data_IF_198342912116
#
_entry.id   IF_198342912116
#
_cell.length_a   1.000
_cell.length_b   1.000
_cell.length_c   1.000
_cell.angle_alpha   90.00
_cell.angle_beta   90.00
_cell.angle_gamma   90.00
#
_symmetry.space_group_name_H-M   'P 1'
#
loop_
_entity.id
_entity.type
_entity.pdbx_description
1 polymer ?
#
# COMPACT_ATOMS: atom_id res chain seq x y z
N UNK A 1 -16.86 -8.74 12.95
CA UNK A 1 -17.60 -8.89 12.02
C UNK A 1 -18.27 -7.38 12.46
N UNK A 2 -18.77 -6.69 11.37
CA UNK A 2 -20.53 -5.82 11.80
C UNK A 2 -20.87 -6.59 10.75
N UNK A 3 -22.39 -6.19 11.59
CA UNK A 3 -23.46 -6.80 10.39
C UNK A 3 -24.26 -5.53 10.25
N UNK A 4 -24.96 -5.07 8.57
CA UNK A 4 -25.33 -4.44 8.32
C UNK A 4 -26.77 -5.15 7.82
N UNK A 5 -27.64 -4.55 8.12
CA UNK A 5 -29.40 -4.67 7.99
C UNK A 5 -30.14 -3.10 7.31
N UNK A 6 -30.13 -2.99 6.25
CA UNK A 6 -30.60 -1.28 5.92
C UNK A 6 -32.02 -2.13 5.76
N UNK A 7 -33.29 -0.64 6.34
CA UNK A 7 -34.37 -1.05 6.82
C UNK A 7 -35.04 -1.38 4.94
N UNK A 8 -34.51 -0.59 3.86
CA UNK A 8 -34.83 -0.81 2.54
C UNK A 8 -34.05 -0.68 1.69
N UNK A 9 -34.29 -2.16 0.68
CA UNK A 9 -33.34 -2.28 -0.32
C UNK A 9 -32.81 -1.11 -1.26
N UNK A 10 -33.99 -0.49 -1.29
CA UNK A 10 -33.99 0.94 -2.29
C UNK A 10 -33.44 1.34 -1.79
N UNK A 11 -33.11 1.78 -0.23
CA UNK A 11 -32.50 2.99 -0.08
C UNK A 11 -30.65 3.20 0.53
N UNK A 12 -30.36 1.96 -0.09
CA UNK A 12 -28.84 1.37 0.08
C UNK A 12 -28.01 2.39 -0.40
N UNK A 13 -28.56 2.54 -2.27
CA UNK A 13 -28.06 3.09 -2.80
C UNK A 13 -27.78 4.67 -2.60
N UNK A 14 -26.58 4.98 -2.93
CA UNK A 14 -25.99 6.21 -2.27
C UNK A 14 -25.27 6.54 -0.60
N UNK A 15 -25.63 5.54 0.09
CA UNK A 15 -24.55 5.27 1.38
C UNK A 15 -24.00 4.16 1.39
N UNK A 16 -24.20 3.24 0.55
CA UNK A 16 -22.97 2.13 0.81
C UNK A 16 -23.16 1.77 -0.87
N UNK A 17 -21.91 1.34 -1.49
CA UNK A 17 -21.72 0.52 -2.50
C UNK A 17 -21.08 -0.70 -2.38
N UNK A 18 -22.35 -1.39 -2.87
CA UNK A 18 -21.80 -2.80 -2.65
C UNK A 18 -21.35 -3.46 -4.59
N UNK A 19 -19.86 -3.40 -4.50
CA UNK A 19 -19.68 -3.94 -5.92
C UNK A 19 -18.31 -5.20 -5.88
N UNK A 20 -18.58 -6.02 -6.95
CA UNK A 20 -16.90 -6.48 -6.78
C UNK A 20 -15.39 -5.62 -6.96
N UNK A 21 -14.46 -5.76 -6.36
CA UNK A 21 -13.18 -5.04 -6.57
C UNK A 21 -12.58 -4.82 -7.95
N UNK A 22 -12.89 -6.09 -8.79
CA UNK A 22 -12.41 -6.53 -10.10
C UNK A 22 -12.98 -5.78 -11.26
N UNK A 23 -14.53 -6.07 -11.34
CA UNK A 23 -15.11 -5.62 -12.43
C UNK A 23 -16.36 -4.57 -12.15
N UNK A 24 -15.91 -3.52 -11.35
CA UNK A 24 -17.06 -3.17 -10.42
C UNK A 24 -18.24 -3.00 -10.60
N UNK A 25 -18.68 -4.54 -10.65
CA UNK A 25 -20.20 -4.51 -11.08
C UNK A 25 -20.73 -4.57 -9.76
N UNK A 26 -22.24 -3.61 -9.94
CA UNK A 26 -22.73 -3.53 -8.31
C UNK A 26 -23.63 -4.31 -8.10
N UNK A 27 -24.03 -4.87 -7.33
CA UNK A 27 -24.47 -5.79 -6.30
C UNK A 27 -25.80 -5.32 -5.53
N UNK A 28 -26.62 -5.78 -5.22
CA UNK A 28 -28.69 -5.62 -4.42
C UNK A 28 -28.37 -6.59 -3.96
N UNK A 29 -28.64 -5.90 -2.30
CA UNK A 29 -29.44 -7.07 -1.49
C UNK A 29 -30.56 -7.94 -1.91
N UNK A 30 -30.42 -9.02 -1.60
CA UNK A 30 -31.23 -10.06 -1.73
C UNK A 30 -31.68 -11.14 -0.34
N UNK A 31 -33.27 -11.75 -0.71
CA UNK A 31 -33.08 -12.22 0.27
C UNK A 31 -33.05 -13.65 0.68
N UNK A 32 -32.21 -14.27 -0.68
CA UNK A 32 -31.50 -15.54 -0.50
C UNK A 32 -30.23 -15.63 -0.09
N UNK A 33 -29.52 -14.99 0.32
CA UNK A 33 -28.32 -14.98 0.84
C UNK A 33 -27.99 -13.33 1.71
N UNK A 34 -26.48 -13.99 1.96
CA UNK A 34 -25.91 -12.93 2.67
C UNK A 34 -24.65 -12.16 1.37
N UNK A 35 -24.38 -10.89 1.76
CA UNK A 35 -22.94 -10.18 1.03
C UNK A 35 -22.38 -10.01 2.28
N UNK A 36 -20.55 -10.84 1.50
CA UNK A 36 -19.75 -10.65 2.78
C UNK A 36 -18.68 -9.72 2.47
N UNK A 37 -17.56 -9.25 3.26
CA UNK A 37 -16.46 -8.38 2.56
C UNK A 37 -15.30 -9.36 1.97
N UNK A 38 -15.17 -8.80 0.75
CA UNK A 38 -13.72 -10.01 0.10
C UNK A 38 -12.70 -10.34 1.28
N UNK A 39 -12.24 -9.22 2.47
CA UNK A 39 -11.53 -9.43 3.44
C UNK A 39 -11.26 -10.96 4.19
N UNK A 40 -12.68 -10.68 4.39
CA UNK A 40 -13.50 -11.74 5.42
C UNK A 40 -13.92 -13.13 4.75
N UNK A 41 -13.94 -13.38 3.40
CA UNK A 41 -14.40 -14.06 2.53
C UNK A 41 -12.99 -14.87 2.61
N UNK A 42 -11.77 -13.94 2.17
CA UNK A 42 -10.40 -14.77 2.01
C UNK A 42 -10.32 -15.35 3.82
N UNK A 43 -9.98 -14.72 4.56
CA UNK A 43 -9.67 -15.35 5.95
C UNK A 43 -10.56 -16.34 6.17
N UNK A 44 -12.06 -16.60 5.65
CA UNK A 44 -12.93 -17.92 6.35
C UNK A 44 -12.81 -18.96 4.90
N UNK A 45 -11.55 -18.64 4.52
CA UNK A 45 -11.14 -19.55 3.33
C UNK A 45 -12.67 -19.82 2.00
N UNK A 46 -13.64 -19.05 2.38
CA UNK A 46 -15.12 -18.65 1.39
C UNK A 46 -15.49 -18.25 0.55
N UNK A 47 -16.18 -18.80 -0.52
CA UNK A 47 -16.67 -18.37 -1.77
C UNK A 47 -17.68 -17.94 -2.13
N UNK A 48 -18.58 -17.48 -3.17
CA UNK A 48 -19.96 -17.39 -3.23
C UNK A 48 -20.29 -18.59 -3.88
N UNK A 49 -21.64 -18.74 -2.97
CA UNK A 49 -22.47 -20.07 -2.96
C UNK A 49 -22.27 -20.84 -1.72
N UNK A 50 -20.61 -20.44 -0.93
CA UNK A 50 -21.10 -21.46 0.08
C UNK A 50 -21.72 -21.06 1.51
N UNK A 51 -21.98 -21.56 2.22
CA UNK A 51 -22.47 -21.37 3.72
C UNK A 51 -21.49 -20.77 4.80
N UNK A 52 -21.93 -20.43 5.78
CA UNK A 52 -20.60 -19.85 7.01
C UNK A 52 -22.22 -19.75 8.02
N UNK A 53 -21.62 -20.27 9.40
CA UNK A 53 -22.15 -20.07 10.44
C UNK A 53 -21.68 -18.57 10.85
N UNK A 54 -22.72 -17.75 11.67
CA UNK A 54 -22.38 -16.51 11.71
C UNK A 54 -23.11 -16.80 13.63
N UNK A 55 -22.71 -16.38 14.55
CA UNK A 55 -23.20 -16.13 16.24
C UNK A 55 -23.11 -14.64 16.37
N UNK A 56 -24.03 -14.16 16.91
CA UNK A 56 -23.83 -12.82 17.52
C UNK A 56 -23.67 -12.86 19.02
N UNK A 57 -23.24 -12.20 19.88
CA UNK A 57 -23.08 -11.91 21.11
C UNK A 57 -24.78 -12.52 21.67
N UNK A 58 -25.31 -13.53 22.40
CA UNK A 58 -26.11 -13.66 23.01
C UNK A 58 -27.58 -14.11 21.94
N UNK A 59 -27.15 -14.37 21.23
CA UNK A 59 -27.83 -15.02 20.22
C UNK A 59 -27.44 -17.30 19.95
N UNK A 60 -28.62 -17.16 19.28
CA UNK A 60 -27.99 -18.88 18.63
C UNK A 60 -27.16 -18.55 17.33
N UNK A 61 -26.52 -19.42 17.08
CA UNK A 61 -25.84 -19.43 15.70
C UNK A 61 -26.68 -20.04 14.88
N UNK A 62 -26.69 -19.07 13.83
CA UNK A 62 -27.24 -19.31 12.73
C UNK A 62 -26.20 -19.83 11.50
N UNK A 63 -27.05 -20.33 9.91
CA UNK A 63 -26.09 -20.91 9.01
C UNK A 63 -26.99 -19.82 7.88
N UNK A 64 -25.92 -19.02 6.91
CA UNK A 64 -26.17 -18.45 5.58
C UNK A 64 -25.16 -18.27 4.75
N UNK A 65 -26.35 -18.65 3.77
CA UNK A 65 -25.72 -18.61 2.34
C UNK A 65 -25.03 -17.44 1.85
N UNK A 66 -23.41 -17.28 1.68
CA UNK A 66 -23.44 -16.21 0.50
C UNK A 66 -23.57 -15.68 -0.96
N UNK A 67 -24.26 -14.81 -0.96
CA UNK A 67 -25.05 -14.75 -2.50
C UNK A 67 -23.68 -13.57 -3.09
N UNK A 68 -22.87 -13.19 -2.56
CA UNK A 68 -22.30 -12.29 -2.94
C UNK A 68 -20.86 -12.04 -2.39
N UNK A 69 -19.66 -11.41 -3.16
CA UNK A 69 -18.61 -10.78 -2.20
C UNK A 69 -18.44 -9.52 -2.74
N UNK A 70 -18.27 -8.67 -1.72
CA UNK A 70 -18.37 -7.45 -2.08
C UNK A 70 -16.67 -6.53 -1.55
N UNK A 71 -16.52 -5.76 -2.63
CA UNK A 71 -15.02 -4.85 -1.79
C UNK A 71 -15.18 -3.80 -0.77
N UNK A 72 -14.40 -4.14 0.29
CA UNK A 72 -14.19 -3.06 1.00
C UNK A 72 -12.83 -3.18 2.42
N UNK A 73 -11.99 -2.41 2.31
CA UNK A 73 -10.76 -1.77 2.50
C UNK A 73 -10.65 -1.89 4.40
N UNK A 74 -11.57 -1.38 4.77
CA UNK A 74 -11.54 -1.64 6.51
C UNK A 74 -12.83 -2.44 7.34
N UNK A 75 -12.40 -3.14 7.83
CA UNK A 75 -12.83 -3.45 8.80
C UNK A 75 -13.41 -5.09 8.28
N UNK A 76 -14.49 -6.09 8.78
CA UNK A 76 -15.35 -6.96 8.17
C UNK A 76 -16.72 -6.42 8.34
N UNK A 77 -17.25 -6.54 7.44
CA UNK A 77 -19.05 -6.54 7.66
C UNK A 77 -19.81 -7.57 6.70
N UNK A 78 -20.88 -7.31 6.89
CA UNK A 78 -22.02 -8.36 6.32
C UNK A 78 -23.37 -7.98 6.55
N UNK A 79 -23.60 -7.92 5.37
CA UNK A 79 -24.72 -7.08 4.48
C UNK A 79 -25.87 -8.56 4.68
N UNK A 80 -27.23 -8.37 5.35
CA UNK A 80 -28.26 -8.99 4.47
C UNK A 80 -29.26 -8.21 4.68
N UNK A 81 -30.64 -8.51 4.77
CA UNK A 81 -31.90 -8.09 4.11
C UNK A 81 -32.50 -7.90 5.41
N UNK A 82 -33.75 -7.76 5.90
CA UNK A 82 -34.34 -7.47 7.18
C UNK A 82 -35.05 -9.03 7.36
N UNK A 83 -35.77 -9.03 5.54
CA UNK A 83 -36.43 -10.21 5.60
C UNK A 83 -35.42 -11.37 6.07
N UNK A 84 -34.07 -11.49 5.37
CA UNK A 84 -33.21 -12.99 5.61
C UNK A 84 -32.83 -12.92 7.44
N UNK A 85 -32.49 -11.84 7.48
CA UNK A 85 -32.92 -11.60 9.17
C UNK A 85 -33.94 -12.14 10.09
N UNK A 86 -35.08 -12.05 9.86
CA UNK A 86 -35.98 -12.31 10.41
C UNK A 86 -36.02 -14.05 10.37
N UNK A 87 -35.78 -14.16 8.95
CA UNK A 87 -36.37 -15.96 8.79
C UNK A 87 -35.01 -16.64 9.89
N UNK A 88 -33.70 -16.27 9.68
CA UNK A 88 -32.79 -16.92 10.30
C UNK A 88 -32.95 -16.44 11.76
N UNK A 89 -32.99 -15.54 12.62
CA UNK A 89 -32.81 -15.05 13.83
C UNK A 89 -34.18 -15.14 14.49
N UNK A 90 -35.47 -15.29 13.79
CA UNK A 90 -36.43 -15.53 14.34
C UNK A 90 -36.82 -14.56 15.12
N UNK A 91 -36.52 -13.35 14.91
CA UNK A 91 -36.78 -11.82 15.86
C UNK A 91 -36.37 -10.60 14.85
N UNK A 92 -37.26 -9.65 15.11
CA UNK A 92 -37.81 -8.57 13.94
C UNK A 92 -36.17 -7.71 14.14
N UNK A 93 -35.83 -7.07 13.14
CA UNK A 93 -35.11 -6.53 12.49
C UNK A 93 -35.55 -5.08 13.21
N UNK A 94 -34.34 -4.50 14.20
CA UNK A 94 -34.35 -3.31 14.96
C UNK A 94 -33.46 -2.33 14.40
N UNK A 95 -34.05 -1.24 14.39
CA UNK A 95 -33.28 0.18 13.87
C UNK A 95 -31.99 0.12 14.85
N UNK A 96 -30.95 0.38 14.90
CA UNK A 96 -29.71 0.77 15.95
C UNK A 96 -28.96 2.06 15.04
N UNK A 97 -28.97 2.25 14.36
CA UNK A 97 -28.55 3.79 13.38
C UNK A 97 -29.10 4.18 12.35
N UNK A 98 -29.09 5.55 11.57
CA UNK A 98 -29.33 6.04 10.89
C UNK A 98 -28.09 6.71 10.00
N UNK A 99 -28.34 6.48 8.70
CA UNK A 99 -27.25 7.07 7.76
C UNK A 99 -28.02 8.35 7.25
N UNK A 100 -27.45 9.51 7.62
CA UNK A 100 -27.73 11.24 6.86
C UNK A 100 -27.21 11.35 5.67
N UNK A 101 -27.00 11.72 4.34
CA UNK A 101 -26.27 13.06 3.44
C UNK A 101 -27.09 14.24 3.96
N UNK A 102 -26.34 14.96 4.43
CA UNK A 102 -26.56 16.33 4.54
C UNK A 102 -25.99 17.08 2.74
N UNK A 103 -26.39 17.41 2.01
CA UNK A 103 -25.88 18.23 0.64
C UNK A 103 -26.06 19.58 0.99
N UNK A 104 -24.99 20.29 0.17
CA UNK A 104 -24.45 21.89 0.22
C UNK A 104 -24.84 22.39 1.47
N UNK A 105 -24.35 21.40 2.88
CA UNK A 105 -24.13 22.41 4.09
C UNK A 105 -22.55 22.83 4.36
N UNK A 106 -22.53 23.69 5.08
CA UNK A 106 -20.94 24.11 5.68
C UNK A 106 -20.39 23.35 6.79
N UNK A 107 -19.33 22.96 7.01
CA UNK A 107 -18.55 21.99 7.85
C UNK A 107 -19.41 22.41 9.42
N UNK A 108 -19.65 23.71 9.83
CA UNK A 108 -19.97 24.91 10.69
C UNK A 108 -21.41 23.98 11.15
N UNK A 109 -22.40 24.32 10.12
CA UNK A 109 -23.84 23.81 10.04
C UNK A 109 -23.97 22.69 10.63
N UNK A 110 -22.85 21.33 9.87
CA UNK A 110 -22.96 20.00 10.15
C UNK A 110 -22.94 20.04 11.35
N UNK A 111 -22.03 20.62 11.68
CA UNK A 111 -21.20 20.25 13.18
C UNK A 111 -22.51 20.55 14.25
N UNK A 112 -23.97 21.62 14.14
CA UNK A 112 -24.38 22.33 14.92
C UNK A 112 -25.61 21.29 14.68
N UNK A 113 -25.84 21.10 13.74
CA UNK A 113 -27.21 20.01 12.85
C UNK A 113 -26.77 18.60 14.23
N UNK A 114 -25.70 18.36 14.03
CA UNK A 114 -24.94 17.13 14.70
C UNK A 114 -24.98 16.93 16.31
N UNK A 115 -24.80 18.22 16.97
CA UNK A 115 -24.68 18.62 18.51
C UNK A 115 -26.26 18.77 18.40
N UNK A 116 -27.27 19.13 17.85
CA UNK A 116 -28.89 19.18 17.85
C UNK A 116 -29.73 17.58 18.07
N UNK A 117 -28.65 17.09 17.01
CA UNK A 117 -29.09 15.44 16.91
C UNK A 117 -28.66 14.91 18.41
N UNK A 118 -27.65 14.68 18.66
CA UNK A 118 -26.60 13.89 20.24
C UNK A 118 -27.26 14.79 21.31
N UNK A 119 -28.01 15.99 21.12
CA UNK A 119 -28.94 16.59 22.30
C UNK A 119 -30.03 15.49 22.75
N UNK A 120 -30.55 14.45 21.87
CA UNK A 120 -32.01 13.81 21.87
C UNK A 120 -31.79 12.75 22.33
N UNK A 121 -32.28 12.66 23.58
CA UNK A 121 -32.26 11.28 24.00
C UNK A 121 -31.98 9.87 23.49
N UNK A 122 -32.29 9.41 22.18
CA UNK A 122 -32.72 8.63 21.46
C UNK A 122 -31.04 8.13 20.74
N UNK A 123 -30.11 9.24 20.93
CA UNK A 123 -29.05 9.36 20.10
C UNK A 123 -27.66 8.92 20.86
N UNK A 124 -27.34 8.15 21.12
CA UNK A 124 -25.85 7.82 21.84
C UNK A 124 -24.54 8.02 21.03
N UNK A 125 -24.41 8.41 19.67
CA UNK A 125 -22.90 8.56 19.31
C UNK A 125 -23.45 9.17 17.88
N UNK A 126 -22.63 9.71 17.09
CA UNK A 126 -22.68 10.66 15.86
C UNK A 126 -21.08 10.71 15.63
N UNK A 127 -21.30 9.95 14.36
CA UNK A 127 -19.87 9.95 13.28
C UNK A 127 -20.11 10.79 11.78
N UNK A 128 -19.05 11.53 11.59
CA UNK A 128 -19.04 12.25 10.43
C UNK A 128 -18.00 11.47 9.68
N UNK A 129 -18.68 10.97 8.46
CA UNK A 129 -18.26 10.39 7.44
C UNK A 129 -16.71 11.56 6.75
N UNK A 130 -16.89 12.69 6.75
CA UNK A 130 -16.13 13.48 6.49
C UNK A 130 -14.79 13.79 7.67
N UNK A 131 -14.78 13.67 8.72
CA UNK A 131 -13.92 13.34 9.70
C UNK A 131 -13.09 11.81 9.47
N UNK A 132 -13.95 11.13 9.07
CA UNK A 132 -13.04 10.12 9.04
C UNK A 132 -12.11 10.22 7.37
N UNK A 133 -12.57 10.77 5.97
CA UNK A 133 -11.84 10.99 5.23
C UNK A 133 -10.50 11.96 5.44
N UNK A 134 -10.64 12.73 6.48
CA UNK A 134 -9.47 13.82 6.99
C UNK A 134 -8.50 12.97 7.48
N UNK A 135 -9.38 12.00 8.65
CA UNK A 135 -8.07 11.76 9.77
C UNK A 135 -7.44 10.55 8.61
N UNK A 136 -7.61 9.70 7.26
CA UNK A 136 -7.52 8.99 6.42
C UNK A 136 -6.53 9.96 5.45
N UNK A 137 -6.65 10.94 5.50
CA UNK A 137 -6.32 11.79 4.17
C UNK A 137 -4.49 12.88 5.55
N UNK A 138 -4.62 12.68 7.06
CA UNK A 138 -3.83 12.99 7.36
C UNK A 138 -2.82 11.91 7.91
N UNK A 139 -3.15 10.28 8.06
CA UNK A 139 -2.33 9.04 8.16
C UNK A 139 -1.74 9.24 6.79
N UNK A 140 -2.22 8.61 6.22
CA UNK A 140 -1.10 9.03 4.65
C UNK A 140 -0.11 9.67 4.66
N UNK A 141 -0.47 11.54 4.85
CA UNK A 141 0.19 12.52 4.72
C UNK A 141 1.53 12.29 5.98
N UNK A 142 1.23 11.45 6.91
CA UNK A 142 1.97 11.33 8.08
C UNK A 142 2.98 9.80 7.36
N UNK A 143 2.49 9.61 6.40
CA UNK A 143 3.08 7.91 6.19
C UNK A 143 4.43 8.61 5.12
N UNK A 144 3.85 9.40 4.71
CA UNK A 144 4.76 10.59 3.61
C UNK A 144 5.81 10.91 4.11
N UNK A 145 5.89 11.25 5.52
CA UNK A 145 7.41 11.66 6.49
C UNK A 145 8.14 10.49 5.98
N UNK A 146 7.28 8.89 6.70
CA UNK A 146 8.26 8.22 7.25
C UNK A 146 8.86 7.38 5.40
N UNK A 147 8.09 7.50 4.36
CA UNK A 147 8.98 7.15 3.08
C UNK A 147 9.76 8.10 2.75
N UNK A 148 10.14 9.24 2.94
CA UNK A 148 11.11 10.20 2.69
C UNK A 148 12.04 9.86 3.19
N UNK A 149 11.90 9.34 4.91
CA UNK A 149 13.22 9.57 5.38
C UNK A 149 13.88 8.07 5.11
N UNK A 150 12.84 6.55 4.40
CA UNK A 150 13.33 5.62 4.15
C UNK A 150 13.96 5.65 2.49
N UNK A 151 13.79 6.46 1.84
CA UNK A 151 14.40 6.62 0.78
C UNK A 151 15.74 7.48 0.79
N UNK A 152 15.48 8.12 1.92
CA UNK A 152 17.24 8.84 1.76
C UNK A 152 17.78 7.87 2.61
N UNK A 153 17.63 7.25 4.16
CA UNK A 153 17.91 6.40 5.01
C UNK A 153 18.88 4.90 3.20
N UNK A 154 17.71 4.63 2.72
CA UNK A 154 18.24 3.50 1.85
C UNK A 154 19.38 4.04 0.53
N UNK A 155 19.00 5.31 0.00
CA UNK A 155 20.02 5.86 -0.30
C UNK A 155 21.43 6.22 -0.03
N UNK A 156 21.58 6.57 1.59
CA UNK A 156 22.79 7.07 2.40
C UNK A 156 23.98 5.53 2.13
N UNK A 157 22.58 4.34 2.82
CA UNK A 157 23.32 3.14 2.72
C UNK A 157 23.37 2.72 1.45
N UNK A 158 22.75 3.14 -0.02
CA UNK A 158 23.28 2.69 -1.17
C UNK A 158 24.71 3.25 -1.39
N UNK A 159 24.80 4.22 -1.04
CA UNK A 159 25.70 5.38 -1.55
C UNK A 159 27.35 4.91 -0.46
N UNK A 160 26.68 4.98 0.78
CA UNK A 160 28.21 4.18 1.51
C UNK A 160 28.53 2.34 0.99
N UNK A 161 27.82 1.81 0.74
CA UNK A 161 27.78 0.35 0.48
C UNK A 161 28.66 0.88 -1.25
N UNK A 162 28.42 1.74 -2.16
CA UNK A 162 28.76 1.48 -3.66
C UNK A 162 29.96 2.47 -3.38
N UNK A 163 30.69 3.58 -2.87
CA UNK A 163 31.15 3.87 -2.39
C UNK A 163 32.34 2.92 -1.65
N UNK A 164 32.66 2.19 -1.35
CA UNK A 164 33.12 1.24 -0.42
C UNK A 164 33.85 0.12 -1.49
N UNK A 165 32.64 -0.59 -2.07
CA UNK A 165 33.13 -1.05 -2.99
C UNK A 165 33.87 -0.39 -4.39
N UNK A 166 33.73 0.15 -4.36
CA UNK A 166 34.00 1.10 -5.68
C UNK A 166 35.70 1.25 -4.93
N UNK A 167 36.00 1.56 -3.81
CA UNK A 167 37.32 2.18 -3.40
C UNK A 167 38.09 0.45 -3.26
N UNK A 168 37.54 -0.69 -2.84
CA UNK A 168 38.06 -1.81 -3.28
C UNK A 168 38.60 -2.13 -4.66
N UNK A 169 37.77 -1.64 -5.14
CA UNK A 169 38.05 -2.09 -6.61
C UNK A 169 38.74 -1.56 -7.26
N UNK A 170 38.92 -0.29 -7.16
CA UNK A 170 39.85 0.56 -7.46
C UNK A 170 41.62 0.61 -7.08
N UNK A 171 41.43 -0.11 -5.26
CA UNK A 171 42.70 -0.24 -4.89
C UNK A 171 43.46 -1.57 -5.36
N UNK A 172 42.42 -2.59 -5.82
CA UNK A 172 42.82 -3.93 -6.33
C UNK A 172 43.35 -3.86 -7.89
N UNK A 173 42.73 -2.97 -8.49
CA UNK A 173 43.25 -2.98 -9.94
C UNK A 173 43.78 -1.52 -10.22
N UNK A 174 44.38 -0.85 -9.14
CA UNK A 174 44.71 0.24 -9.19
C UNK A 174 46.46 0.35 -9.94
N UNK A 175 47.01 -0.97 -10.38
CA UNK A 175 48.20 -1.54 -11.06
C UNK A 175 47.55 -1.46 -12.95
N UNK A 176 46.36 -1.73 -13.01
CA UNK A 176 45.85 -2.30 -14.19
C UNK A 176 45.87 -0.71 -14.94
N UNK A 177 44.79 0.11 -14.19
CA UNK A 177 44.06 1.34 -13.96
C UNK A 177 45.81 2.06 -14.59
N UNK A 178 46.99 2.08 -13.61
CA UNK A 178 47.39 3.09 -14.11
C UNK A 178 48.34 2.84 -15.03
N UNK A 179 48.70 1.37 -15.57
CA UNK A 179 49.12 0.76 -16.68
C UNK A 179 48.40 1.08 -18.14
N UNK A 180 47.15 0.98 -18.10
CA UNK A 180 45.68 1.60 -19.14
C UNK A 180 46.58 3.33 -19.47
N UNK A 181 46.39 4.15 -18.11
CA UNK A 181 46.64 5.42 -18.17
C UNK A 181 48.22 5.72 -18.89
N UNK A 182 49.31 5.03 -18.75
CA UNK A 182 50.29 5.16 -19.07
C UNK A 182 50.30 4.94 -20.71
N UNK A 183 49.52 3.74 -21.05
CA UNK A 183 49.13 3.90 -22.74
C UNK A 183 48.48 4.82 -23.45
N UNK A 184 48.14 5.62 -22.65
CA UNK A 184 47.63 7.13 -23.41
C UNK A 184 46.05 6.94 -23.39
N UNK A 185 45.41 6.28 -22.27
CA UNK A 185 44.02 6.83 -22.05
C UNK A 185 43.40 7.65 -20.97
N UNK A 186 42.34 8.54 -21.47
CA UNK A 186 42.04 9.51 -20.78
C UNK A 186 41.32 9.17 -19.90
N UNK A 187 41.21 10.06 -18.50
CA UNK A 187 40.57 9.96 -17.54
C UNK A 187 39.11 9.15 -17.73
N UNK A 188 38.38 9.04 -18.53
CA UNK A 188 36.91 9.23 -18.89
C UNK A 188 36.85 7.69 -19.06
N UNK A 189 37.73 7.04 -20.16
CA UNK A 189 37.98 5.83 -20.99
C UNK A 189 38.15 5.36 -19.42
N UNK A 190 39.32 5.05 -18.79
CA UNK A 190 39.47 4.40 -17.64
C UNK A 190 38.23 4.22 -16.83
N UNK A 191 37.48 5.60 -16.46
CA UNK A 191 36.41 5.59 -15.64
C UNK A 191 35.24 4.79 -16.24
N UNK A 192 35.24 4.99 -18.02
CA UNK A 192 34.03 4.22 -18.52
C UNK A 192 33.89 2.30 -17.72
N UNK A 193 35.50 1.66 -17.73
CA UNK A 193 35.67 0.62 -17.66
C UNK A 193 35.09 0.32 -16.06
N UNK A 194 35.41 0.98 -15.00
CA UNK A 194 34.68 0.79 -13.86
C UNK A 194 33.60 0.81 -14.00
N UNK A 195 32.82 2.29 -14.48
CA UNK A 195 31.12 2.20 -14.57
C UNK A 195 30.32 1.11 -15.11
N UNK A 196 31.26 1.00 -16.07
CA UNK A 196 30.21 -0.88 -16.60
C UNK A 196 29.75 -1.84 -15.67
N UNK A 197 31.05 -1.77 -14.70
CA UNK A 197 30.35 -2.75 -13.44
C UNK A 197 29.33 -2.05 -12.72
N UNK A 198 29.77 -1.24 -12.62
CA UNK A 198 28.12 -0.71 -11.19
C UNK A 198 27.05 -0.42 -11.61
N UNK A 199 26.86 -0.08 -13.41
CA UNK A 199 25.83 0.11 -14.73
C UNK A 199 24.98 -1.53 -13.83
N UNK A 200 25.87 -2.33 -14.66
CA UNK A 200 25.64 -3.79 -14.30
C UNK A 200 25.01 -4.12 -13.23
N UNK A 201 25.30 -3.58 -11.72
CA UNK A 201 25.09 -4.04 -10.56
C UNK A 201 23.59 -3.37 -10.42
N UNK A 202 23.61 -1.95 -11.20
CA UNK A 202 22.65 -1.31 -10.95
C UNK A 202 21.15 -1.87 -11.82
N UNK A 203 21.55 -2.18 -12.46
CA UNK A 203 20.32 -2.96 -13.51
C UNK A 203 19.91 -4.20 -12.45
N UNK A 204 20.91 -5.39 -12.42
CA UNK A 204 20.73 -6.19 -11.20
C UNK A 204 19.62 -6.24 -10.15
N UNK A 205 20.34 -5.24 -9.58
CA UNK A 205 19.25 -4.37 -7.94
C UNK A 205 17.84 -3.95 -8.25
N UNK A 206 17.97 -3.62 -9.65
CA UNK A 206 16.02 -2.62 -10.04
C UNK A 206 15.56 -3.86 -9.89
N UNK A 207 15.74 -4.85 -11.00
CA UNK A 207 15.53 -6.26 -11.24
C UNK A 207 14.71 -6.98 -10.06
N UNK A 208 16.37 -7.15 -9.17
CA UNK A 208 15.48 -7.99 -7.55
C UNK A 208 14.55 -7.10 -7.13
N UNK A 209 15.07 -6.21 -6.88
CA UNK A 209 14.10 -5.10 -5.96
C UNK A 209 12.93 -4.96 -6.41
N UNK A 210 12.50 -4.87 -7.71
CA UNK A 210 11.00 -5.18 -8.34
C UNK A 210 10.32 -6.36 -7.72
N UNK A 211 11.29 -7.61 -7.83
CA UNK A 211 10.51 -9.00 -7.55
C UNK A 211 10.59 -9.44 -6.27
N UNK A 212 11.33 -8.98 -5.66
CA UNK A 212 11.50 -8.89 -3.35
C UNK A 212 9.84 -7.69 -3.48
N UNK A 213 10.14 -6.44 -3.33
CA UNK A 213 8.61 -5.44 -3.92
C UNK A 213 7.74 -6.42 -4.14
N UNK A 214 7.28 -7.13 -4.96
CA UNK A 214 5.86 -7.90 -5.52
C UNK A 214 5.88 -8.84 -4.14
N UNK A 215 6.50 -9.70 -4.37
CA UNK A 215 6.74 -10.63 -3.23
C UNK A 215 6.26 -10.29 -1.49
N UNK A 216 7.05 -8.98 -1.10
CA UNK A 216 6.92 -8.16 0.18
C UNK A 216 4.98 -8.17 0.21
N UNK A 217 4.93 -7.46 -1.15
CA UNK A 217 3.08 -6.87 -0.98
C UNK A 217 2.27 -8.27 -1.26
N UNK A 218 2.36 -9.43 -1.79
CA UNK A 218 1.69 -10.54 -1.56
C UNK A 218 2.17 -11.06 -0.69
N UNK A 219 3.09 -10.88 0.42
CA UNK A 219 2.71 -12.07 1.59
C UNK A 219 2.56 -11.26 2.55
N UNK A 220 2.55 -9.84 2.89
CA UNK A 220 2.02 -9.19 3.70
C UNK A 220 0.56 -8.73 3.92
N UNK A 221 0.35 -9.34 4.81
CA UNK A 221 -1.49 -9.22 4.99
C UNK A 221 -1.77 -8.47 6.97
N UNK A 222 -2.49 -7.83 6.43
CA UNK A 222 -3.41 -7.84 7.83
C UNK A 222 -4.70 -8.19 8.01
N UNK A 223 -5.06 -8.68 8.90
CA UNK A 223 -6.43 -9.11 8.85
C UNK A 223 -7.52 -8.17 9.26
N UNK A 224 -7.22 -6.77 9.56
CA UNK A 224 -8.44 -5.65 9.79
C UNK A 224 -8.58 -5.21 8.12
N UNK A 225 -7.70 -4.90 7.46
CA UNK A 225 -7.26 -4.11 6.30
C UNK A 225 -7.13 -4.88 5.00
N UNK A 226 -8.16 -4.39 4.41
CA UNK A 226 -7.55 -5.20 2.70
C UNK A 226 -6.52 -4.07 2.15
N UNK A 227 -5.23 -4.91 1.58
CA UNK A 227 -4.36 -4.08 0.97
C UNK A 227 -5.10 -3.89 -0.57
N UNK A 228 -5.34 -2.65 -1.39
CA UNK A 228 -5.50 -3.02 -2.74
C UNK A 228 -4.08 -3.47 -3.28
N UNK A 229 -3.49 -4.58 -3.69
CA UNK A 229 -2.62 -4.92 -4.24
C UNK A 229 -2.24 -4.50 -5.83
N UNK A 230 -2.58 -3.16 -6.29
CA UNK A 230 -2.47 -2.79 -7.90
C UNK A 230 -1.71 -1.79 -7.33
N UNK A 231 -0.51 -2.17 -7.80
CA UNK A 231 0.89 -0.92 -8.00
C UNK A 231 0.59 0.22 -9.25
N UNK A 232 0.61 1.05 -8.97
CA UNK A 232 0.82 1.88 -11.11
C UNK A 232 1.79 1.57 -11.01
N UNK A 233 1.90 2.04 -12.46
CA UNK A 233 3.29 1.51 -13.72
C UNK A 233 4.08 3.18 -13.18
N UNK A 234 3.29 4.43 -12.98
CA UNK A 234 4.27 5.55 -12.47
C UNK A 234 5.01 5.17 -11.26
N UNK A 235 4.61 4.00 -9.87
CA UNK A 235 5.41 4.39 -8.81
C UNK A 235 6.73 3.35 -9.08
N UNK A 236 6.57 2.26 -10.50
CA UNK A 236 8.12 1.63 -10.53
C UNK A 236 8.78 2.59 -11.64
N UNK A 237 8.22 3.71 -12.15
CA UNK A 237 9.21 4.59 -13.05
C UNK A 237 10.02 5.56 -12.05
N UNK A 238 9.35 5.73 -11.15
CA UNK A 238 10.09 6.96 -9.81
C UNK A 238 10.53 6.26 -9.32
N UNK A 239 10.64 4.73 -8.92
CA UNK A 239 11.35 4.42 -8.35
C UNK A 239 13.16 3.95 -9.13
N UNK A 240 12.92 3.41 -10.30
CA UNK A 240 13.94 3.66 -11.63
C UNK A 240 14.58 4.94 -11.48
N UNK A 241 14.27 5.79 -11.58
CA UNK A 241 14.34 7.01 -11.87
C UNK A 241 15.14 7.53 -10.49
N UNK A 242 14.79 6.93 -9.33
CA UNK A 242 15.63 7.53 -8.23
C UNK A 242 17.00 6.45 -8.21
N UNK A 243 16.53 5.50 -8.43
CA UNK A 243 17.82 4.57 -8.04
C UNK A 243 18.94 4.83 -9.32
N UNK A 244 18.66 5.26 -10.60
CA UNK A 244 19.94 5.62 -11.60
C UNK A 244 20.42 7.26 -10.92
N UNK A 245 19.40 7.80 -10.35
CA UNK A 245 20.21 9.33 -10.09
C UNK A 245 20.89 8.93 -8.81
N UNK A 246 20.83 8.19 -7.94
CA UNK A 246 21.56 7.44 -6.85
C UNK A 246 23.18 7.42 -7.22
N UNK A 247 22.91 6.05 -8.28
CA UNK A 247 23.94 5.34 -9.02
C UNK A 247 24.94 6.50 -9.74
N UNK A 248 23.98 7.66 -10.48
CA UNK A 248 24.90 8.59 -11.20
C UNK A 248 25.80 9.07 -10.40
N UNK A 249 25.13 9.63 -8.71
CA UNK A 249 25.95 10.44 -7.97
C UNK A 249 27.26 9.79 -7.33
N UNK A 250 26.53 8.80 -7.00
CA UNK A 250 27.61 7.48 -6.36
C UNK A 250 28.86 7.76 -7.82
N UNK A 251 28.44 7.29 -9.03
CA UNK A 251 29.99 7.31 -10.24
C UNK A 251 30.30 8.68 -10.19
N UNK A 252 29.49 9.52 -9.78
CA UNK A 252 30.52 11.07 -9.78
C UNK A 252 31.15 10.59 -8.91
N UNK A 253 31.39 10.63 -8.10
CA UNK A 253 31.89 10.48 -6.77
C UNK A 253 33.53 9.97 -7.08
N UNK A 254 32.92 8.53 -7.54
CA UNK A 254 33.54 7.92 -7.90
C UNK A 254 34.80 8.38 -9.14
N UNK A 255 33.96 9.45 -9.59
CA UNK A 255 34.85 10.02 -10.84
C UNK A 255 36.24 10.88 -10.17
N UNK A 256 35.63 11.82 -9.63
CA UNK A 256 36.54 12.80 -8.89
C UNK A 256 37.71 11.76 -8.14
N UNK A 257 37.31 10.71 -7.60
CA UNK A 257 38.24 9.63 -7.10
C UNK A 257 39.60 9.30 -7.88
N UNK A 258 39.26 8.67 -8.98
CA UNK A 258 39.78 8.44 -9.48
C UNK A 258 40.77 9.19 -10.54
N UNK A 259 40.57 10.85 -10.72
CA UNK A 259 41.59 11.76 -10.81
C UNK A 259 42.86 11.98 -10.12
N UNK A 260 42.53 11.51 -8.78
CA UNK A 260 43.76 11.38 -7.35
C UNK A 260 44.45 10.66 -7.88
N UNK A 261 44.29 9.42 -8.49
CA UNK A 261 44.83 8.12 -8.48
C UNK A 261 46.59 8.80 -9.32
N UNK A 262 47.52 9.10 -8.26
CA UNK A 262 48.99 9.44 -9.36
C UNK A 262 49.38 8.44 -9.75
N UNK A 263 49.65 8.48 -11.04
CA UNK A 263 50.36 6.88 -11.92
C UNK A 263 52.03 7.10 -11.15
N UNK A 264 52.84 8.15 -11.55
CA UNK A 264 53.99 7.68 -10.61
C UNK A 264 54.32 6.93 -9.73
N UNK A 265 53.38 7.26 -8.52
CA UNK A 265 53.25 6.58 -7.22
C UNK A 265 52.87 5.32 -7.08
N UNK A 266 51.93 5.26 -7.96
CA UNK A 266 51.35 3.78 -7.69
C UNK A 266 52.17 2.42 -8.95
N UNK A 267 52.88 3.04 -9.57
CA UNK A 267 54.25 2.19 -10.30
C UNK A 267 55.25 1.81 -9.61
N UNK A 268 55.66 3.33 -9.10
CA UNK A 268 57.55 2.65 -7.35
C UNK A 268 56.86 1.78 -6.66
N UNK A 269 55.67 1.55 -5.99
CA UNK A 269 55.00 1.13 -4.95
C UNK A 269 55.42 -0.67 -5.17
N UNK A 270 55.88 -1.27 -6.04
CA UNK A 270 56.28 -2.54 -6.96
C UNK A 270 57.73 -2.98 -6.41
N UNK A 271 58.57 -1.69 -6.24
CA UNK A 271 59.92 -2.07 -5.42
C UNK A 271 60.12 -2.18 -4.06
#
# INVERSE_FOLDING_TARGET
ATMIQPMSKKNLNGYISLQDRKSKTKYQLDDDGIILTEKAASLLGVKKGDSIKIQRSGDKQITAKISQITENYMQHKVYMTPKLYEKLYHKKAQTTGIYCIEKNISKKKMQENGKQILARDEASTLHFCADDEKTMSDMVNNLNIVVVVLIVSAGLLAFVVLYNLNNINISERRMELATIKVLGFYDGEVGAYVYRENILLTIAGIILGIILHKYVIFTTEVDLIMFGRQIYVQSYIYSILLTIAFSILVNAFVYFQLKKIDMVESLKSTE
#
